data_IF_683751015044
#
_entry.id   IF_683751015044
#
_cell.length_a   1.000
_cell.length_b   1.000
_cell.length_c   1.000
_cell.angle_alpha   90.00
_cell.angle_beta   90.00
_cell.angle_gamma   90.00
#
_symmetry.space_group_name_H-M   'P 1'
#
loop_
_entity.id
_entity.type
_entity.pdbx_description
1 polymer ?
#
# COMPACT_ATOMS: atom_id res chain seq x y z
N UNK A 1 -3.03 -3.09 29.82
CA UNK A 1 -3.04 -4.73 28.99
C UNK A 1 -3.74 -5.94 29.06
N UNK A 2 -3.45 -6.38 30.63
CA UNK A 2 -3.69 -7.05 31.14
C UNK A 2 -4.86 -7.52 31.37
N UNK A 3 -5.53 -6.72 31.94
CA UNK A 3 -7.01 -5.87 32.48
C UNK A 3 -8.20 -5.84 30.85
N UNK A 4 -7.39 -5.17 29.71
CA UNK A 4 -8.28 -5.51 28.55
C UNK A 4 -8.34 -6.54 27.69
N UNK A 5 -7.04 -7.59 28.21
CA UNK A 5 -7.63 -8.91 28.09
C UNK A 5 -8.11 -9.67 28.77
N UNK A 6 -8.51 -9.13 29.63
CA UNK A 6 -9.90 -10.21 30.34
C UNK A 6 -10.98 -10.29 29.88
N UNK A 7 -11.20 -8.93 29.55
CA UNK A 7 -12.07 -8.76 28.92
C UNK A 7 -12.23 -9.03 27.23
N UNK A 8 -11.36 -8.63 26.71
CA UNK A 8 -10.97 -9.34 25.16
C UNK A 8 -11.48 -10.35 24.43
N UNK A 9 -11.67 -11.68 25.18
CA UNK A 9 -12.25 -13.27 25.17
C UNK A 9 -13.02 -13.12 23.84
N UNK A 10 -14.23 -12.00 23.05
CA UNK A 10 -14.62 -11.89 22.31
C UNK A 10 -14.39 -10.99 21.34
N UNK A 11 -13.70 -10.12 21.55
CA UNK A 11 -13.61 -8.49 20.72
C UNK A 11 -12.52 -8.99 20.39
N UNK A 12 -11.81 -8.68 18.85
CA UNK A 12 -10.81 -9.06 18.43
C UNK A 12 -10.16 -7.31 17.65
N UNK A 13 -10.51 -6.40 18.69
CA UNK A 13 -9.98 -4.59 18.47
C UNK A 13 -10.25 -4.49 19.41
N UNK A 14 -8.60 -3.59 19.55
CA UNK A 14 -8.48 -2.65 20.75
C UNK A 14 -8.37 -1.23 20.22
N UNK A 15 -8.66 -0.53 21.69
CA UNK A 15 -8.50 1.01 21.07
C UNK A 15 -7.23 1.40 21.77
N UNK A 16 -6.61 1.84 21.39
CA UNK A 16 -5.14 2.59 21.89
C UNK A 16 -5.52 4.37 21.87
N UNK A 17 -5.42 4.94 23.44
CA UNK A 17 -5.74 6.07 23.38
C UNK A 17 -4.16 6.71 24.15
N UNK A 18 -4.48 8.28 23.73
CA UNK A 18 -2.62 8.50 24.24
C UNK A 18 -2.69 8.54 26.20
N UNK A 19 -4.45 9.15 26.77
CA UNK A 19 -3.80 8.94 28.32
C UNK A 19 -4.72 7.97 28.80
N UNK A 20 -4.27 7.97 30.15
CA UNK A 20 -4.45 6.97 30.96
C UNK A 20 -6.01 7.02 31.57
N UNK A 21 -6.58 8.24 31.82
CA UNK A 21 -7.15 8.96 31.89
C UNK A 21 -8.25 8.52 31.00
N UNK A 22 -8.58 8.74 29.77
CA UNK A 22 -9.35 8.04 28.76
C UNK A 22 -9.37 6.23 28.73
N UNK A 23 -8.38 6.00 29.44
CA UNK A 23 -8.79 4.64 29.67
C UNK A 23 -10.10 4.17 30.91
N UNK A 24 -9.36 5.01 31.75
CA UNK A 24 -10.35 5.26 32.97
C UNK A 24 -11.95 5.37 32.73
N UNK A 25 -12.38 6.06 31.85
CA UNK A 25 -13.47 7.21 31.44
C UNK A 25 -14.29 6.39 30.28
N UNK A 26 -13.30 5.30 29.63
CA UNK A 26 -13.80 4.15 28.75
C UNK A 26 -14.55 3.19 29.57
N UNK A 27 -13.68 2.86 30.62
CA UNK A 27 -13.58 1.84 31.12
C UNK A 27 -14.92 1.87 32.49
N UNK A 28 -15.25 3.17 32.68
CA UNK A 28 -16.51 3.17 33.41
C UNK A 28 -17.89 3.71 31.97
N UNK A 29 -17.68 3.53 31.21
CA UNK A 29 -18.49 3.49 30.43
C UNK A 29 -18.92 1.89 29.39
N UNK A 30 -17.79 1.01 30.25
CA UNK A 30 -17.76 -0.30 29.97
C UNK A 30 -17.27 -0.71 28.77
N UNK A 31 -16.67 0.19 28.28
CA UNK A 31 -15.19 -0.59 27.08
C UNK A 31 -14.26 -0.68 27.86
N UNK A 32 -13.77 -2.00 28.09
CA UNK A 32 -12.89 -2.49 28.86
C UNK A 32 -11.88 -2.59 27.56
N UNK A 33 -11.80 -2.98 26.34
CA UNK A 33 -10.41 -3.06 25.11
C UNK A 33 -10.03 -1.61 25.21
N UNK A 34 -9.49 -1.34 25.81
CA UNK A 34 -8.65 0.29 25.74
C UNK A 34 -7.24 -0.01 26.68
N UNK A 35 -6.47 0.53 26.08
CA UNK A 35 -5.02 0.53 26.39
C UNK A 35 -4.62 2.31 26.05
N UNK A 36 -3.64 2.68 27.23
CA UNK A 36 -2.63 3.76 26.68
C UNK A 36 -1.56 4.48 26.79
N UNK A 37 -1.12 4.55 25.51
CA UNK A 37 0.11 4.89 25.46
C UNK A 37 1.11 6.57 25.90
N UNK A 38 1.15 6.15 27.42
CA UNK A 38 1.59 7.15 28.75
C UNK A 38 2.83 8.07 27.70
N UNK A 39 2.42 9.15 27.27
CA UNK A 39 3.42 10.39 26.70
C UNK A 39 4.84 9.93 25.88
N UNK A 40 4.65 9.23 25.41
CA UNK A 40 5.53 8.89 24.43
C UNK A 40 5.31 8.31 22.49
N UNK A 41 5.62 8.73 22.01
CA UNK A 41 5.58 8.04 20.36
C UNK A 41 5.38 6.68 20.25
N UNK A 42 4.25 6.17 19.83
CA UNK A 42 3.96 4.84 19.47
C UNK A 42 5.12 4.50 19.19
N UNK A 43 5.43 3.17 19.68
CA UNK A 43 6.96 2.48 19.25
C UNK A 43 6.42 1.16 18.60
N UNK A 44 7.34 0.59 17.53
CA UNK A 44 7.19 -0.42 16.89
C UNK A 44 7.02 -1.77 17.66
N UNK A 45 8.14 -1.87 19.23
CA UNK A 45 7.48 -2.63 20.06
C UNK A 45 6.40 -2.77 20.71
N UNK A 46 5.91 -1.57 20.95
CA UNK A 46 4.46 -1.88 21.34
C UNK A 46 3.11 -2.43 20.49
N UNK A 47 3.52 -1.78 19.18
CA UNK A 47 2.75 -2.74 18.28
C UNK A 47 2.61 -3.64 18.00
N UNK A 48 3.99 -4.50 18.00
CA UNK A 48 4.51 -6.02 18.01
C UNK A 48 3.34 -6.58 19.68
N UNK A 49 3.58 -5.80 20.44
CA UNK A 49 2.68 -6.54 21.75
C UNK A 49 1.20 -6.53 21.09
N UNK A 50 1.02 -5.40 20.97
CA UNK A 50 -0.71 -5.56 20.72
C UNK A 50 -1.11 -6.36 19.69
N UNK A 51 -0.38 -6.90 18.62
CA UNK A 51 -0.51 -7.38 17.12
C UNK A 51 -0.38 -8.98 17.95
N UNK A 52 -0.24 -9.35 18.95
CA UNK A 52 -0.34 -10.78 19.50
C UNK A 52 -1.22 -11.06 20.06
N UNK A 53 -2.34 -9.98 20.20
CA UNK A 53 -3.55 -10.38 21.08
C UNK A 53 -4.47 -9.84 20.28
N UNK A 54 -4.67 -8.95 19.21
CA UNK A 54 -5.72 -8.51 18.41
C UNK A 54 -5.31 -8.17 17.10
N UNK A 55 -6.26 -8.66 16.15
CA UNK A 55 -6.30 -8.39 14.84
C UNK A 55 -6.71 -6.70 14.31
N UNK A 56 -7.88 -6.00 15.17
CA UNK A 56 -8.05 -4.85 14.63
C UNK A 56 -7.29 -3.70 15.91
N UNK A 57 -6.40 -3.08 15.50
CA UNK A 57 -6.07 -1.95 16.36
C UNK A 57 -6.66 -0.79 15.78
N UNK A 58 -7.45 0.45 16.79
CA UNK A 58 -7.77 1.69 16.64
C UNK A 58 -6.78 3.07 17.57
N UNK A 59 -6.45 3.62 16.64
CA UNK A 59 -5.67 5.01 17.68
C UNK A 59 -6.30 5.57 17.59
N UNK A 60 -6.96 5.83 17.92
CA UNK A 60 -7.75 7.11 18.99
C UNK A 60 -6.68 8.37 19.14
N UNK A 61 -6.75 9.46 18.73
CA UNK A 61 -6.64 10.70 18.27
C UNK A 61 -7.34 11.97 18.53
N UNK A 62 -6.91 12.77 19.85
CA UNK A 62 -7.50 14.28 19.89
C UNK A 62 -7.83 14.82 18.36
N UNK A 63 -9.42 15.52 19.17
CA UNK A 63 -9.44 16.50 17.50
C UNK A 63 -8.88 17.70 17.60
N UNK A 64 -7.21 18.00 17.33
CA UNK A 64 -6.82 19.02 16.98
C UNK A 64 -5.65 18.53 16.48
N UNK A 65 -4.96 19.48 15.95
CA UNK A 65 -3.66 19.91 15.09
C UNK A 65 -2.68 18.98 15.69
N UNK A 66 -2.81 18.78 16.96
CA UNK A 66 -1.25 17.75 17.71
C UNK A 66 -1.91 16.79 17.31
N UNK A 67 -3.09 16.23 17.44
CA UNK A 67 -3.21 14.95 18.05
C UNK A 67 -2.97 14.71 16.12
N UNK A 68 -3.84 15.22 14.58
CA UNK A 68 -3.29 15.26 13.68
C UNK A 68 -1.70 14.94 13.63
N UNK A 69 -0.93 15.55 14.03
CA UNK A 69 0.30 15.98 13.41
C UNK A 69 1.10 14.35 14.16
N UNK A 70 0.37 13.97 15.29
CA UNK A 70 0.75 12.76 16.18
C UNK A 70 0.39 11.35 14.91
N UNK A 71 -0.83 11.70 14.49
CA UNK A 71 -1.35 10.86 13.66
C UNK A 71 -0.39 10.26 12.32
N UNK A 72 0.08 11.45 12.06
CA UNK A 72 0.96 11.44 10.64
C UNK A 72 2.63 10.76 11.18
N UNK A 73 2.96 11.48 12.27
CA UNK A 73 4.28 10.90 12.56
C UNK A 73 3.94 9.09 13.11
N UNK A 74 2.96 9.03 13.68
CA UNK A 74 2.07 7.23 13.86
C UNK A 74 2.42 6.24 12.54
N UNK A 75 1.66 7.21 11.75
CA UNK A 75 1.57 6.47 9.92
C UNK A 75 2.63 6.25 9.55
N UNK A 76 3.76 7.06 9.65
CA UNK A 76 4.94 6.54 8.66
C UNK A 76 5.54 5.99 9.62
N UNK A 77 5.86 5.49 10.74
CA UNK A 77 5.92 4.72 11.31
C UNK A 77 5.68 3.57 11.18
N UNK A 78 4.61 3.42 11.14
CA UNK A 78 3.71 1.85 11.43
C UNK A 78 3.32 1.02 10.22
N UNK A 79 2.94 2.18 8.88
CA UNK A 79 2.96 1.85 7.57
C UNK A 79 4.10 0.48 7.40
N UNK A 80 5.17 0.54 8.01
CA UNK A 80 6.33 -0.02 7.57
C UNK A 80 5.97 -1.65 8.22
N UNK A 81 5.54 -1.67 9.25
CA UNK A 81 4.78 -2.88 9.97
C UNK A 81 3.87 -3.83 9.88
N UNK A 82 2.93 -3.01 9.10
CA UNK A 82 1.95 -3.82 8.41
C UNK A 82 1.84 -5.34 8.32
N UNK A 83 1.09 -6.42 8.44
CA UNK A 83 0.93 -7.63 8.13
C UNK A 83 -0.22 -8.21 7.88
N UNK A 84 -0.55 -9.36 7.19
CA UNK A 84 -1.68 -9.78 6.78
C UNK A 84 -2.59 -9.63 7.68
N UNK A 85 -3.92 -9.99 8.04
CA UNK A 85 -4.60 -10.32 8.99
C UNK A 85 -4.48 -9.20 10.12
N UNK A 86 -3.60 -7.74 10.37
CA UNK A 86 -3.83 -6.96 11.16
C UNK A 86 -3.94 -5.52 10.69
N UNK A 87 -4.84 -4.99 11.19
CA UNK A 87 -5.34 -4.03 10.74
C UNK A 87 -4.95 -2.63 11.40
N UNK A 88 -4.43 -1.64 11.00
CA UNK A 88 -4.48 -0.41 12.00
C UNK A 88 -5.20 0.52 11.50
N UNK A 89 -6.16 1.15 12.03
CA UNK A 89 -7.37 2.16 11.80
C UNK A 89 -6.85 3.47 13.11
N UNK A 90 -6.92 4.41 12.42
CA UNK A 90 -7.02 6.20 13.18
C UNK A 90 -8.44 6.37 13.49
N UNK A 91 -8.40 6.66 14.44
CA UNK A 91 -10.25 7.72 14.66
C UNK A 91 -9.90 8.83 15.65
N UNK A 92 -10.35 9.61 14.47
CA UNK A 92 -10.18 11.56 14.83
C UNK A 92 -11.57 11.65 15.64
N UNK A 93 -11.17 12.43 17.15
CA UNK A 93 -12.30 12.66 17.52
C UNK A 93 -12.68 13.99 16.88
N UNK A 94 -13.88 14.57 17.05
CA UNK A 94 -14.71 16.03 16.59
C UNK A 94 -13.69 17.41 17.61
N UNK A 95 -13.33 18.18 16.85
CA UNK A 95 -12.58 19.72 17.57
C UNK A 95 -12.68 19.39 18.94
N UNK A 96 -11.33 19.45 19.69
CA UNK A 96 -11.57 19.60 20.70
C UNK A 96 -11.77 18.64 21.57
N UNK A 97 -12.27 17.60 21.31
CA UNK A 97 -13.14 16.48 21.93
C UNK A 97 -11.48 15.51 22.00
N UNK A 98 -11.62 15.03 23.56
CA UNK A 98 -10.55 13.67 23.63
C UNK A 98 -11.79 12.72 23.75
N UNK A 99 -11.51 11.37 23.94
CA UNK A 99 -12.05 10.00 24.20
C UNK A 99 -12.73 10.39 25.47
N UNK A 100 -12.29 10.80 26.80
CA UNK A 100 -12.59 11.08 28.05
C UNK A 100 -14.15 11.91 27.65
N UNK A 101 -13.53 13.28 27.23
CA UNK A 101 -14.84 13.98 27.16
C UNK A 101 -15.99 13.54 26.26
N UNK A 102 -15.63 12.75 24.93
CA UNK A 102 -16.03 12.19 24.05
C UNK A 102 -17.41 11.36 24.47
N UNK A 103 -16.48 10.47 25.17
CA UNK A 103 -17.42 9.03 25.42
C UNK A 103 -18.34 9.53 26.85
N UNK A 104 -18.24 10.72 27.90
CA UNK A 104 -18.52 11.10 28.57
C UNK A 104 -19.90 11.60 27.96
N UNK A 105 -19.80 12.26 27.40
CA UNK A 105 -21.14 13.45 27.02
C UNK A 105 -22.14 12.49 26.07
N UNK A 106 -21.29 11.34 25.28
CA UNK A 106 -21.97 10.90 24.23
C UNK A 106 -22.77 9.28 24.69
N UNK A 107 -21.86 8.58 25.58
CA UNK A 107 -21.87 7.60 26.03
C UNK A 107 -21.54 6.25 25.48
N UNK A 108 -21.12 5.14 25.35
CA UNK A 108 -20.79 3.72 25.20
C UNK A 108 -21.16 3.75 23.43
N UNK A 109 -22.93 3.46 23.20
CA UNK A 109 -22.81 3.08 22.29
C UNK A 109 -22.78 4.11 20.68
N UNK A 110 -22.98 5.41 21.43
CA UNK A 110 -22.36 6.01 20.12
C UNK A 110 -20.95 6.39 19.55
N UNK A 111 -20.06 6.00 20.85
CA UNK A 111 -18.50 5.94 20.66
C UNK A 111 -18.16 4.98 19.80
N UNK A 112 -18.86 3.47 20.06
CA UNK A 112 -18.52 2.31 19.23
C UNK A 112 -18.99 2.55 17.65
N UNK A 113 -20.44 3.25 17.35
CA UNK A 113 -21.39 3.64 16.57
C UNK A 113 -20.08 4.22 15.36
N UNK A 114 -19.68 5.72 16.67
CA UNK A 114 -18.55 6.81 15.76
C UNK A 114 -17.45 5.78 15.18
N UNK A 115 -17.05 5.31 16.14
CA UNK A 115 -15.22 4.23 15.38
C UNK A 115 -16.29 3.41 14.12
N UNK A 116 -16.94 2.91 14.05
CA UNK A 116 -17.40 2.17 13.07
C UNK A 116 -17.55 2.91 11.72
N UNK A 117 -18.02 4.36 11.67
CA UNK A 117 -18.54 4.96 10.95
C UNK A 117 -17.01 5.97 10.42
N UNK A 118 -16.46 6.22 11.63
CA UNK A 118 -15.37 6.82 10.96
C UNK A 118 -13.60 6.64 11.54
N UNK A 119 -13.70 5.32 11.63
CA UNK A 119 -12.37 5.03 11.25
C UNK A 119 -11.57 4.56 10.32
N UNK A 120 -10.52 4.99 10.03
CA UNK A 120 -9.61 5.42 8.72
C UNK A 120 -8.61 4.15 8.67
N UNK A 121 -8.52 3.72 8.13
CA UNK A 121 -7.13 2.58 7.58
C UNK A 121 -5.87 3.63 7.32
N UNK A 122 -4.93 2.93 7.87
CA UNK A 122 -3.24 4.27 7.72
C UNK A 122 -3.13 4.15 6.55
N UNK A 123 -3.24 2.98 5.40
CA UNK A 123 -2.80 3.37 4.13
C UNK A 123 -3.82 4.78 3.59
N UNK A 124 -4.77 4.43 3.96
CA UNK A 124 -6.15 5.40 3.14
C UNK A 124 -5.59 7.11 3.88
N UNK A 125 -5.69 7.00 5.35
CA UNK A 125 -5.20 7.87 5.52
C UNK A 125 -4.10 8.58 5.56
N UNK A 126 -2.69 8.30 5.19
CA UNK A 126 -1.16 8.40 4.25
C UNK A 126 -1.75 8.73 2.73
N UNK A 127 -2.56 8.29 2.04
CA UNK A 127 -2.58 8.78 1.16
C UNK A 127 -3.86 10.23 1.14
N UNK A 128 -4.81 9.92 1.89
CA UNK A 128 -5.40 11.44 1.99
C UNK A 128 -4.71 12.29 2.10
N UNK A 129 -3.60 12.74 3.08
CA UNK A 129 -2.72 13.37 3.70
C UNK A 129 -2.00 13.81 2.69
N UNK A 130 -1.47 13.52 1.72
CA UNK A 130 -0.22 13.65 0.75
C UNK A 130 -1.02 14.39 -0.40
N UNK A 131 -2.00 13.51 -0.85
CA UNK A 131 -3.00 13.95 -1.87
C UNK A 131 -3.65 15.42 -1.53
N UNK A 132 -4.17 15.67 -0.33
CA UNK A 132 -4.78 17.00 0.08
C UNK A 132 -3.72 18.11 0.08
N UNK A 133 -2.59 17.46 0.26
CA UNK A 133 -1.22 18.58 -0.09
C UNK A 133 -0.48 18.92 -1.50
N UNK A 134 -1.35 18.47 -2.42
CA UNK A 134 -0.95 18.07 -3.70
C UNK A 134 -1.48 19.40 -4.74
N UNK A 135 -1.13 19.91 -5.38
CA UNK A 135 -1.55 20.66 -6.46
C UNK A 135 -2.02 19.75 -7.84
N UNK A 136 -3.05 19.91 -8.53
CA UNK A 136 -3.61 19.35 -9.30
C UNK A 136 -3.06 19.82 -11.06
N UNK A 137 -1.63 20.28 -10.99
CA UNK A 137 -0.54 20.16 -12.05
C UNK A 137 0.35 18.62 -11.98
N UNK A 138 0.85 18.40 -13.34
CA UNK A 138 1.26 17.23 -13.17
C UNK A 138 2.75 17.33 -12.90
N UNK A 139 3.77 18.39 -12.41
CA UNK A 139 4.82 18.38 -11.30
C UNK A 139 4.18 17.49 -9.99
N UNK A 140 3.53 18.10 -9.53
CA UNK A 140 2.95 17.88 -8.18
C UNK A 140 2.06 16.18 -7.68
N UNK A 141 1.97 15.99 -8.81
CA UNK A 141 1.45 14.83 -8.91
C UNK A 141 2.46 14.06 -9.12
N UNK A 142 3.40 14.04 -9.85
CA UNK A 142 4.37 13.02 -10.43
C UNK A 142 5.12 13.03 -8.86
N UNK A 143 5.51 14.30 -7.94
CA UNK A 143 6.02 14.13 -7.02
C UNK A 143 5.49 13.38 -6.16
N UNK A 144 4.03 13.56 -5.49
CA UNK A 144 2.71 12.78 -4.67
C UNK A 144 3.30 10.98 -5.17
N UNK A 145 3.56 11.09 -6.58
CA UNK A 145 3.13 9.52 -6.73
C UNK A 145 4.71 9.30 -6.53
N UNK A 146 5.62 9.73 -6.62
CA UNK A 146 6.87 9.33 -6.18
C UNK A 146 7.02 8.87 -4.62
N UNK A 147 6.12 9.65 -4.13
CA UNK A 147 6.18 9.30 -2.49
C UNK A 147 5.46 8.31 -2.18
N UNK A 148 4.25 8.70 -2.62
CA UNK A 148 3.58 7.49 -2.22
C UNK A 148 3.87 5.79 -2.64
N UNK A 149 4.68 5.46 -3.97
CA UNK A 149 5.46 4.81 -4.04
C UNK A 149 6.30 4.17 -3.35
N UNK A 150 7.07 5.59 -2.89
CA UNK A 150 8.25 5.03 -1.89
C UNK A 150 7.46 4.56 -0.14
N UNK A 151 6.76 5.22 -0.12
CA UNK A 151 5.79 4.80 1.63
C UNK A 151 5.32 3.36 1.17
N UNK A 152 4.62 3.09 0.16
CA UNK A 152 4.19 1.23 -0.14
C UNK A 152 5.42 0.83 0.23
N UNK A 153 6.70 1.01 -0.44
CA UNK A 153 7.67 0.53 -1.12
C UNK A 153 8.30 -0.14 0.22
N UNK A 154 8.05 0.78 1.51
CA UNK A 154 8.84 0.80 2.88
C UNK A 154 8.38 -0.34 3.17
N UNK A 155 6.99 -0.92 2.99
CA UNK A 155 6.70 -1.98 3.75
C UNK A 155 7.42 -3.49 3.85
N UNK A 156 7.58 -4.11 5.01
CA UNK A 156 8.37 -5.28 5.19
C UNK A 156 7.85 -6.12 4.55
N UNK A 157 6.16 -6.44 5.19
CA UNK A 157 5.54 -7.47 3.94
C UNK A 157 5.31 -7.66 2.69
N UNK A 158 5.81 -8.34 1.93
CA UNK A 158 6.29 -7.95 0.04
C UNK A 158 4.43 -8.59 -0.52
N UNK A 159 3.46 -9.32 0.39
CA UNK A 159 2.27 -10.13 0.24
C UNK A 159 1.15 -8.00 0.34
N UNK A 160 1.55 -7.67 1.34
CA UNK A 160 0.84 -6.47 2.24
C UNK A 160 1.18 -5.06 1.56
N UNK A 161 2.51 -5.05 0.71
CA UNK A 161 3.46 -4.09 0.31
C UNK A 161 2.65 -3.89 -0.91
N UNK A 162 2.93 -4.87 -2.12
CA UNK A 162 1.98 -5.40 -3.39
C UNK A 162 0.58 -4.67 -3.54
N UNK A 163 -0.19 -4.73 -2.13
CA UNK A 163 -1.67 -4.78 -2.36
C UNK A 163 -2.24 -3.30 -1.90
N UNK A 164 -1.38 -2.82 -1.08
CA UNK A 164 -1.36 -1.52 -0.94
C UNK A 164 -1.02 -0.50 -1.74
N UNK A 165 0.39 -1.20 -2.78
CA UNK A 165 0.98 -0.30 -3.94
C UNK A 165 -0.18 -0.24 -5.18
N UNK A 166 -0.56 -1.19 -5.65
CA UNK A 166 -1.77 -1.29 -6.16
C UNK A 166 -2.60 -0.87 -6.08
N UNK A 167 -3.51 -0.64 -4.90
CA UNK A 167 -4.73 0.13 -4.32
C UNK A 167 -3.93 2.27 -4.57
N UNK A 168 -2.64 2.05 -4.20
CA UNK A 168 -2.54 3.71 -4.52
C UNK A 168 -2.32 3.97 -5.88
N UNK A 169 -1.50 3.11 -6.58
CA UNK A 169 -1.95 3.08 -7.95
C UNK A 169 -3.30 3.11 -8.78
N UNK A 170 -4.16 2.87 -8.07
CA UNK A 170 -5.52 2.83 -8.56
C UNK A 170 -6.22 4.25 -8.39
N UNK A 171 -6.07 4.12 -7.34
CA UNK A 171 -7.15 5.80 -6.85
C UNK A 171 -5.73 6.68 -7.58
N UNK A 172 -4.49 6.73 -7.73
CA UNK A 172 -3.84 7.89 -8.32
C UNK A 172 -3.82 7.78 -9.99
N UNK A 173 -4.21 6.62 -10.73
CA UNK A 173 -5.29 6.86 -11.79
C UNK A 173 -6.95 7.21 -12.23
N UNK A 174 -6.92 7.26 -10.59
CA UNK A 174 -8.96 7.48 -11.08
C UNK A 174 -8.24 9.52 -10.68
N UNK A 175 -7.16 10.05 -10.39
CA UNK A 175 -7.02 11.07 -10.22
C UNK A 175 -6.56 12.13 -11.25
N UNK A 176 -5.90 11.28 -12.36
CA UNK A 176 -5.48 11.99 -13.75
C UNK A 176 -6.76 11.50 -14.47
N UNK A 177 -7.14 12.60 -15.26
CA UNK A 177 -8.64 12.39 -16.35
C UNK A 177 -7.68 11.10 -17.69
N UNK A 178 -8.74 10.47 -17.67
CA UNK A 178 -8.53 9.34 -18.24
C UNK A 178 -7.68 9.48 -19.73
N UNK A 179 -6.56 9.92 -19.68
CA UNK A 179 -5.83 9.34 -20.84
C UNK A 179 -6.23 7.94 -21.54
N UNK A 180 -6.34 7.33 -20.42
CA UNK A 180 -6.79 5.73 -20.84
C UNK A 180 -7.90 5.15 -22.03
N UNK A 181 -8.22 6.15 -22.48
CA UNK A 181 -8.95 5.93 -23.76
C UNK A 181 -7.93 6.16 -24.83
N UNK A 182 -6.93 6.29 -24.68
CA UNK A 182 -5.85 6.18 -24.94
C UNK A 182 -4.62 5.11 -24.70
N UNK A 183 -5.90 3.40 -24.75
CA UNK A 183 -5.26 1.73 -24.94
C UNK A 183 -4.76 2.51 -26.04
N UNK A 184 -3.04 2.94 -26.19
CA UNK A 184 -2.28 2.63 -27.33
C UNK A 184 -3.08 0.98 -27.94
N UNK A 185 -4.35 1.25 -28.45
CA UNK A 185 -3.98 -0.41 -29.58
C UNK A 185 -3.16 0.12 -30.25
N UNK A 186 -2.08 -1.09 -29.65
CA UNK A 186 -1.23 -1.61 -30.18
C UNK A 186 -1.69 -1.80 -31.85
N UNK A 187 -1.47 -0.80 -32.76
CA UNK A 187 -1.95 -1.38 -34.31
C UNK A 187 -0.98 -2.24 -34.01
N UNK A 188 -1.81 -3.25 -34.96
CA UNK A 188 -0.72 -4.05 -34.78
C UNK A 188 0.32 -3.81 -36.01
N UNK A 189 1.81 -3.88 -35.57
CA UNK A 189 2.50 -3.47 -36.62
C UNK A 189 2.22 -4.30 -38.14
N UNK A 190 2.13 -3.65 -39.35
CA UNK A 190 1.67 -3.60 -40.24
C UNK A 190 1.67 -5.52 -40.27
N UNK A 191 1.21 -6.22 -40.93
CA UNK A 191 0.54 -7.77 -41.16
C UNK A 191 1.65 -8.10 -41.61
N UNK A 192 2.66 -8.94 -41.05
CA UNK A 192 4.02 -9.39 -41.49
C UNK A 192 3.79 -10.15 -42.86
N UNK A 193 4.32 -9.45 -43.85
CA UNK A 193 4.48 -10.21 -45.26
C UNK A 193 3.79 -12.00 -45.15
N UNK A 194 3.30 -12.31 -45.73
CA UNK A 194 2.60 -13.85 -45.72
C UNK A 194 4.11 -14.73 -45.83
N UNK A 195 5.15 -14.39 -46.47
CA UNK A 195 6.44 -14.91 -46.78
C UNK A 195 7.00 -15.37 -44.96
N UNK A 196 6.82 -13.75 -44.18
CA UNK A 196 7.73 -13.73 -43.05
C UNK A 196 6.94 -14.08 -41.87
N UNK A 197 5.30 -14.74 -42.40
CA UNK A 197 4.71 -15.29 -41.58
C UNK A 197 4.64 -17.32 -41.44
N UNK A 198 5.21 -17.65 -42.51
CA UNK A 198 5.41 -19.06 -43.41
C UNK A 198 6.97 -19.04 -42.37
N UNK A 199 7.97 -18.30 -42.99
CA UNK A 199 9.47 -18.71 -42.24
C UNK A 199 9.40 -18.36 -40.87
N UNK A 200 8.59 -17.78 -39.98
CA UNK A 200 7.66 -17.61 -38.36
C UNK A 200 7.45 -19.40 -37.84
N UNK A 201 6.86 -19.45 -38.58
CA UNK A 201 6.03 -21.16 -38.16
C UNK A 201 7.00 -22.35 -38.74
N UNK A 202 7.91 -21.54 -39.86
CA UNK A 202 8.56 -22.96 -39.98
C UNK A 202 10.10 -23.30 -39.04
N UNK A 203 10.40 -22.01 -38.57
CA UNK A 203 11.69 -21.81 -37.31
C UNK A 203 11.09 -21.85 -35.92
N UNK A 204 9.32 -21.88 -35.52
CA UNK A 204 9.15 -21.99 -34.20
C UNK A 204 9.18 -23.44 -33.81
N UNK A 205 9.67 -24.43 -34.34
CA UNK A 205 10.12 -25.92 -33.69
C UNK A 205 11.76 -26.09 -33.51
N UNK A 206 12.85 -24.82 -34.32
CA UNK A 206 13.77 -25.42 -34.31
C UNK A 206 14.63 -24.90 -32.72
N UNK A 207 15.34 -25.76 -32.62
CA UNK A 207 16.51 -25.90 -31.84
C UNK A 207 16.89 -24.25 -31.55
N UNK A 208 17.70 -24.08 -30.42
CA UNK A 208 18.98 -22.42 -30.50
C UNK A 208 19.66 -23.69 -31.59
N UNK A 209 20.46 -23.98 -31.15
CA UNK A 209 21.59 -24.66 -32.20
C UNK A 209 21.04 -24.59 -33.80
N UNK A 210 20.39 -25.45 -34.25
CA UNK A 210 19.66 -25.24 -35.46
C UNK A 210 19.41 -23.61 -36.38
N UNK A 211 18.88 -22.47 -35.44
CA UNK A 211 18.46 -21.65 -36.02
C UNK A 211 19.80 -21.03 -35.94
N UNK A 212 20.95 -21.30 -35.27
CA UNK A 212 22.45 -20.63 -35.35
C UNK A 212 23.21 -21.39 -37.00
N UNK A 213 22.60 -22.96 -37.15
CA UNK A 213 23.11 -23.42 -38.13
C UNK A 213 23.05 -22.85 -39.60
N UNK A 214 21.17 -22.82 -39.54
CA UNK A 214 20.61 -21.84 -40.95
C UNK A 214 21.13 -20.00 -40.77
N UNK A 215 21.58 -19.99 -39.98
CA UNK A 215 21.84 -18.41 -40.19
C UNK A 215 23.22 -18.49 -40.71
N UNK A 216 24.04 -19.04 -40.09
CA UNK A 216 25.57 -19.59 -40.85
C UNK A 216 25.40 -20.35 -42.59
N UNK A 217 24.64 -20.91 -42.36
CA UNK A 217 24.65 -21.05 -43.93
C UNK A 217 24.33 -19.92 -45.04
N UNK A 218 22.70 -19.27 -44.08
CA UNK A 218 23.05 -17.78 -44.47
C UNK A 218 23.51 -16.97 -45.02
N UNK A 219 24.83 -16.99 -44.36
CA UNK A 219 26.02 -15.76 -44.19
C UNK A 219 26.91 -16.19 -45.43
N UNK A 220 27.17 -17.76 -45.11
CA UNK A 220 27.66 -17.89 -46.47
C UNK A 220 27.33 -17.80 -47.83
N UNK A 221 26.44 -18.55 -48.16
CA UNK A 221 25.30 -18.20 -48.99
C UNK A 221 25.18 -16.55 -49.72
N UNK A 222 25.01 -16.14 -48.78
CA UNK A 222 24.90 -14.49 -49.04
C UNK A 222 26.22 -13.81 -49.56
N UNK A 223 27.16 -14.06 -49.07
CA UNK A 223 28.65 -13.77 -50.05
C UNK A 223 29.68 -14.94 -50.31
N UNK A 224 29.17 -15.85 -51.11
CA UNK A 224 29.65 -16.78 -51.74
C UNK A 224 31.10 -16.13 -52.22
N UNK A 225 31.52 -15.34 -52.57
CA UNK A 225 32.91 -14.34 -53.34
C UNK A 225 33.57 -14.62 -52.16
N UNK A 226 33.53 -13.71 -51.27
CA UNK A 226 33.96 -14.02 -50.14
C UNK A 226 34.73 -15.30 -49.06
N UNK A 227 33.64 -15.81 -49.49
CA UNK A 227 33.82 -17.24 -48.96
C UNK A 227 34.77 -18.25 -49.45
N UNK A 228 34.87 -17.76 -51.22
CA UNK A 228 35.75 -18.56 -52.02
C UNK A 228 37.16 -18.04 -51.99
N UNK A 229 37.19 -16.90 -51.24
CA UNK A 229 38.52 -16.47 -51.37
C UNK A 229 39.10 -16.57 -50.37
N UNK A 230 38.80 -16.98 -49.08
CA UNK A 230 38.66 -17.07 -47.90
C UNK A 230 39.08 -18.40 -47.55
N UNK A 231 38.42 -19.25 -48.79
CA UNK A 231 38.37 -20.75 -47.89
C UNK A 231 39.75 -21.77 -47.72
N UNK A 232 40.77 -20.84 -48.18
CA UNK A 232 42.40 -21.59 -47.64
C UNK A 232 42.94 -21.33 -46.38
N UNK A 233 41.95 -20.41 -45.59
CA UNK A 233 42.48 -20.01 -44.25
C UNK A 233 41.64 -20.84 -43.09
N UNK A 234 40.61 -21.86 -43.58
CA UNK A 234 40.16 -22.51 -42.53
C UNK A 234 40.56 -23.82 -43.00
#
# INVERSE_FOLDING_TARGET
LDFARKFSNKIDYIYLVEGYMDVVSLSNKQIFNAVANLGTSLTEKQMSILNQFYDDIVICFDGDESGYKAALRAAESLIKELKPEKNISFLFLPDKEDPDSFVSKHGKDYFINFTKTNKVLINNFIFQHYKNQTKDDPSSLAIFEKRIRSIANSIKDEFIKKYVLEEYLDKINNLTPNTNERKYKFKPKAKSLKSTQKVFNETKNLSYIEIKEYAFLYIILSNLNLFRENINLI
#
